data_IF_213935715454
#
_entry.id   IF_213935715454
#
_cell.length_a   1.000
_cell.length_b   1.000
_cell.length_c   1.000
_cell.angle_alpha   90.00
_cell.angle_beta   90.00
_cell.angle_gamma   90.00
#
_symmetry.space_group_name_H-M   'P 1'
#
loop_
_entity.id
_entity.type
_entity.pdbx_description
1 polymer ?
#
# COMPACT_ATOMS: atom_id res chain seq x y z
N UNK A 1 -22.88 -18.37 2.06
CA UNK A 1 -22.32 -18.18 2.99
C UNK A 1 -23.14 -17.14 3.98
N UNK A 2 -23.34 -17.83 5.42
CA UNK A 2 -24.41 -16.64 6.44
C UNK A 2 -24.31 -15.54 6.53
N UNK A 3 -24.77 -14.33 6.81
CA UNK A 3 -24.65 -13.03 7.07
C UNK A 3 -24.15 -13.08 8.43
N UNK A 4 -24.20 -14.39 9.40
CA UNK A 4 -23.64 -14.27 10.60
C UNK A 4 -22.34 -14.83 10.26
N UNK A 5 -22.03 -15.42 9.52
CA UNK A 5 -20.15 -15.69 9.05
C UNK A 5 -19.75 -14.52 8.26
N UNK A 6 -20.16 -13.60 7.74
CA UNK A 6 -19.71 -12.18 7.29
C UNK A 6 -19.30 -11.30 8.67
N UNK A 7 -20.25 -11.31 9.65
CA UNK A 7 -20.41 -10.17 10.36
C UNK A 7 -19.12 -10.61 11.45
N UNK A 8 -19.00 -11.82 11.51
CA UNK A 8 -18.22 -12.75 12.79
C UNK A 8 -16.96 -12.20 11.72
N UNK A 9 -16.01 -12.91 10.71
CA UNK A 9 -15.04 -12.04 10.05
C UNK A 9 -14.34 -10.57 9.86
N UNK A 10 -15.96 -10.09 9.58
CA UNK A 10 -16.02 -8.08 9.60
C UNK A 10 -15.47 -8.00 11.07
N UNK A 11 -15.68 -8.69 12.19
CA UNK A 11 -15.07 -8.39 13.38
C UNK A 11 -14.05 -8.50 13.83
N UNK A 12 -13.16 -9.47 13.14
CA UNK A 12 -12.09 -10.27 13.65
C UNK A 12 -11.12 -9.37 12.43
N UNK A 13 -11.70 -8.99 11.45
CA UNK A 13 -10.52 -7.77 10.46
C UNK A 13 -10.42 -6.37 11.51
N UNK A 14 -11.92 -5.61 12.36
CA UNK A 14 -11.45 -4.96 12.76
C UNK A 14 -10.58 -5.07 13.92
N UNK A 15 -10.48 -6.14 15.01
CA UNK A 15 -9.90 -6.80 16.31
C UNK A 15 -8.28 -6.49 15.62
N UNK A 16 -8.10 -6.96 14.87
CA UNK A 16 -6.79 -7.37 13.82
C UNK A 16 -6.24 -6.12 13.93
N UNK A 17 -6.91 -5.44 13.01
CA UNK A 17 -6.82 -4.23 12.47
C UNK A 17 -5.98 -3.31 13.77
N UNK A 18 -6.92 -3.22 14.73
CA UNK A 18 -6.43 -2.59 15.72
C UNK A 18 -5.36 -2.88 16.82
N UNK A 19 -5.33 -3.98 16.52
CA UNK A 19 -4.27 -4.56 17.38
C UNK A 19 -3.26 -4.81 16.63
N UNK A 20 -2.91 -4.71 15.57
CA UNK A 20 -1.47 -4.71 14.43
C UNK A 20 -1.60 -3.16 14.73
N UNK A 21 -2.21 -2.01 14.38
CA UNK A 21 -1.73 -0.76 14.97
C UNK A 21 -1.04 -0.02 16.23
N UNK A 22 -1.68 -1.17 17.11
CA UNK A 22 -0.68 -0.76 18.63
C UNK A 22 0.15 -1.04 18.35
N UNK A 23 0.16 -2.45 18.02
CA UNK A 23 2.15 -3.11 17.88
C UNK A 23 2.88 -2.17 17.09
N UNK A 24 2.49 -1.76 16.19
CA UNK A 24 3.57 -1.03 15.06
C UNK A 24 3.33 0.25 15.91
N UNK A 25 2.72 0.90 16.52
CA UNK A 25 2.87 2.36 17.09
C UNK A 25 4.06 2.01 18.20
N UNK A 26 4.59 0.88 18.64
CA UNK A 26 5.71 0.94 19.52
C UNK A 26 7.08 0.34 18.55
N UNK A 27 6.83 0.34 17.53
CA UNK A 27 8.11 -0.10 16.69
C UNK A 27 8.89 1.37 16.15
N UNK A 28 9.73 1.64 16.79
CA UNK A 28 10.64 3.09 16.15
C UNK A 28 10.86 2.94 14.75
N UNK A 29 10.97 1.29 13.91
CA UNK A 29 11.49 1.48 12.20
C UNK A 29 10.13 1.57 11.76
N UNK A 30 9.11 1.01 12.10
CA UNK A 30 8.17 1.26 11.39
C UNK A 30 7.09 2.27 11.37
N UNK A 31 7.44 3.03 12.60
CA UNK A 31 6.83 4.49 12.34
C UNK A 31 7.81 5.37 11.47
N UNK A 32 9.02 5.15 11.81
CA UNK A 32 10.38 6.16 11.01
C UNK A 32 9.38 5.83 9.11
N UNK A 33 9.23 4.66 8.80
CA UNK A 33 8.89 3.90 6.91
C UNK A 33 7.53 4.51 6.62
N UNK A 34 6.42 4.70 7.98
CA UNK A 34 5.27 4.97 7.71
C UNK A 34 4.73 6.86 7.59
N UNK A 35 5.39 7.27 8.22
CA UNK A 35 5.37 8.44 8.91
C UNK A 35 6.60 9.09 8.79
N UNK A 36 8.02 9.05 9.23
CA UNK A 36 8.82 10.53 9.40
C UNK A 36 9.06 10.24 7.20
N UNK A 37 9.71 8.85 6.59
CA UNK A 37 9.93 8.70 5.07
C UNK A 37 9.63 9.61 4.44
N UNK A 38 7.63 9.24 4.26
CA UNK A 38 7.17 10.24 3.42
C UNK A 38 6.68 11.58 3.61
N UNK A 39 7.41 12.12 4.92
CA UNK A 39 6.85 13.51 5.25
C UNK A 39 8.13 14.11 5.08
N UNK A 40 9.33 13.33 5.24
CA UNK A 40 10.69 13.75 4.36
C UNK A 40 10.87 14.27 2.79
N UNK A 41 10.04 13.03 2.21
CA UNK A 41 9.73 13.06 0.77
C UNK A 41 8.74 14.36 0.46
N UNK A 42 8.16 14.46 1.21
CA UNK A 42 7.56 15.98 1.11
C UNK A 42 7.56 16.89 1.08
N UNK A 43 8.48 17.14 2.23
CA UNK A 43 9.36 18.10 2.61
C UNK A 43 10.55 18.50 1.24
N UNK A 44 11.32 17.36 0.86
CA UNK A 44 12.35 18.00 0.23
C UNK A 44 11.47 18.11 -1.48
N UNK A 45 10.43 17.43 -1.93
CA UNK A 45 9.60 17.50 -3.11
C UNK A 45 9.20 19.18 -3.02
N UNK A 46 8.35 19.65 -2.07
CA UNK A 46 7.94 20.40 -1.72
C UNK A 46 9.07 21.75 -2.29
N UNK A 47 10.43 21.75 -1.71
CA UNK A 47 11.31 22.02 -1.11
C UNK A 47 11.69 22.59 -2.41
N UNK A 48 11.98 21.28 -3.71
CA UNK A 48 12.21 21.16 -5.11
C UNK A 48 11.86 22.16 -5.51
N UNK A 49 10.08 22.30 -5.88
CA UNK A 49 9.04 22.57 -6.64
C UNK A 49 8.68 23.71 -6.26
N UNK A 50 9.01 24.41 -4.72
CA UNK A 50 8.47 25.60 -4.10
C UNK A 50 7.99 26.93 -4.93
N UNK A 51 8.29 26.93 -6.22
CA UNK A 51 8.31 28.14 -7.51
C UNK A 51 7.69 27.46 -8.30
N UNK A 52 6.89 25.96 -8.40
CA UNK A 52 5.95 25.46 -9.48
C UNK A 52 4.75 26.02 -9.13
N UNK A 53 4.44 26.18 -8.46
CA UNK A 53 2.69 26.43 -7.68
C UNK A 53 2.58 25.63 -6.80
N UNK A 54 0.87 25.77 -6.53
CA UNK A 54 -0.08 24.78 -6.10
C UNK A 54 -0.23 23.64 -6.17
N UNK A 55 -0.25 23.35 -7.95
CA UNK A 55 -0.33 22.25 -8.36
C UNK A 55 0.63 21.32 -8.31
N UNK A 56 1.80 21.49 -8.46
CA UNK A 56 2.95 21.28 -7.95
C UNK A 56 3.14 20.65 -6.40
N UNK A 57 2.49 21.45 -5.89
CA UNK A 57 2.67 20.88 -4.58
C UNK A 57 1.99 20.07 -4.14
N UNK A 58 0.57 20.04 -4.47
CA UNK A 58 -0.51 19.04 -4.80
C UNK A 58 -0.07 17.86 -5.23
N UNK A 59 0.88 17.73 -6.32
CA UNK A 59 1.27 16.34 -6.50
C UNK A 59 2.15 16.09 -5.64
N UNK A 60 3.19 16.49 -5.41
CA UNK A 60 4.14 16.00 -4.07
C UNK A 60 3.49 15.81 -3.17
N UNK A 61 2.60 16.13 -2.27
CA UNK A 61 1.62 15.44 -1.49
C UNK A 61 0.76 14.71 -1.82
N UNK A 62 0.17 14.21 -2.65
CA UNK A 62 -0.23 13.03 -3.28
C UNK A 62 1.15 11.64 -3.41
N UNK A 63 2.34 11.95 -3.98
CA UNK A 63 2.75 11.42 -4.10
C UNK A 63 3.72 10.82 -2.92
N UNK A 64 3.69 11.87 -1.88
CA UNK A 64 4.44 11.34 -0.70
C UNK A 64 3.66 10.17 0.18
N UNK A 65 2.25 10.93 -0.51
CA UNK A 65 1.33 9.55 0.49
C UNK A 65 1.46 8.06 -0.15
N UNK A 66 1.42 7.85 -1.12
CA UNK A 66 1.69 6.88 -2.55
C UNK A 66 3.33 6.14 -2.03
N UNK A 67 4.09 6.93 -2.36
CA UNK A 67 5.17 6.24 -1.14
C UNK A 67 5.26 5.81 -0.23
N UNK A 68 4.63 6.38 1.26
CA UNK A 68 4.20 5.76 2.26
C UNK A 68 3.37 4.49 1.67
N UNK A 69 2.12 4.48 1.04
CA UNK A 69 1.31 3.04 0.94
C UNK A 69 2.18 2.01 0.46
N UNK A 70 3.35 2.34 -0.62
CA UNK A 70 3.85 1.27 -0.95
C UNK A 70 5.07 0.65 -0.38
N UNK A 71 5.95 1.83 0.79
CA UNK A 71 6.78 1.45 2.12
C UNK A 71 6.21 0.96 2.58
N UNK A 72 4.88 0.53 3.44
CA UNK A 72 4.03 -0.12 3.89
C UNK A 72 3.85 -1.28 3.46
N UNK A 73 3.28 -1.74 2.24
CA UNK A 73 3.05 -2.45 1.69
C UNK A 73 4.50 -3.66 1.80
N UNK A 74 5.57 -3.01 1.40
CA UNK A 74 6.91 -3.61 1.42
C UNK A 74 6.93 -4.19 2.84
N UNK A 75 7.14 -3.28 3.11
CA UNK A 75 8.31 -3.66 4.65
C UNK A 75 7.67 -4.07 5.86
N UNK A 76 5.68 -3.90 6.16
CA UNK A 76 5.28 -4.18 7.00
C UNK A 76 3.71 -5.19 6.79
N UNK A 77 3.22 -5.04 5.49
CA UNK A 77 2.73 -5.97 4.81
C UNK A 77 2.96 -7.10 4.24
N UNK A 78 4.23 -7.14 3.60
CA UNK A 78 4.97 -8.42 3.24
C UNK A 78 5.61 -8.40 4.63
N UNK A 79 6.40 -8.31 5.38
CA UNK A 79 6.95 -8.92 6.29
C UNK A 79 5.13 -9.64 7.71
N UNK A 80 4.54 -9.14 7.59
CA UNK A 80 3.31 -9.65 8.47
C UNK A 80 3.43 -10.88 8.95
N UNK A 81 3.48 -11.93 7.74
CA UNK A 81 3.45 -13.39 8.72
C UNK A 81 4.81 -13.35 9.08
N UNK A 82 5.92 -13.01 8.35
CA UNK A 82 7.44 -13.29 8.96
C UNK A 82 7.57 -13.03 10.29
N UNK A 83 7.01 -11.91 10.70
CA UNK A 83 6.28 -11.19 12.02
C UNK A 83 6.03 -12.01 12.60
N UNK A 84 4.89 -12.89 12.87
CA UNK A 84 3.80 -14.15 13.69
C UNK A 84 4.87 -15.33 13.11
N UNK A 85 5.95 -15.53 12.61
CA UNK A 85 6.98 -16.70 12.76
C UNK A 85 7.87 -16.10 14.09
N UNK A 86 8.58 -15.56 13.40
CA UNK A 86 9.31 -14.57 14.53
C UNK A 86 9.08 -14.40 15.81
N UNK A 87 7.71 -14.38 16.46
CA UNK A 87 7.40 -13.99 17.69
C UNK A 87 6.62 -15.88 18.33
N UNK A 88 6.58 -16.37 17.35
CA UNK A 88 6.23 -18.01 17.56
C UNK A 88 4.72 -18.33 18.06
N UNK A 89 3.85 -17.03 17.28
CA UNK A 89 2.40 -16.83 16.85
C UNK A 89 2.01 -17.70 15.62
N UNK A 90 2.45 -17.95 15.05
CA UNK A 90 2.01 -18.37 13.38
C UNK A 90 1.52 -19.41 13.66
N UNK A 91 2.02 -20.70 14.58
CA UNK A 91 0.86 -21.80 14.71
C UNK A 91 -0.57 -21.47 15.12
N UNK A 92 -0.55 -20.92 16.66
CA UNK A 92 -1.48 -20.73 16.94
C UNK A 92 -2.60 -20.04 16.05
N UNK A 93 -1.86 -18.59 15.12
CA UNK A 93 -3.07 -18.24 14.09
C UNK A 93 -3.40 -19.29 13.11
N UNK A 94 -2.37 -20.24 12.34
CA UNK A 94 -3.01 -21.19 11.55
C UNK A 94 -4.06 -22.13 12.58
N UNK A 95 -4.10 -22.26 13.51
CA UNK A 95 -5.00 -23.53 14.10
C UNK A 95 -6.08 -23.06 14.48
N UNK A 96 -6.43 -21.40 14.38
CA UNK A 96 -7.64 -21.24 14.55
C UNK A 96 -8.64 -21.32 13.60
N UNK A 97 -9.94 -21.29 13.54
CA UNK A 97 -11.10 -21.64 12.65
C UNK A 97 -11.48 -20.29 11.35
N UNK A 98 -10.97 -19.60 11.69
CA UNK A 98 -10.74 -18.11 10.68
C UNK A 98 -9.66 -18.57 9.73
N UNK A 99 -9.96 -18.42 8.50
CA UNK A 99 -9.23 -18.69 6.80
C UNK A 99 -7.75 -17.14 7.57
N UNK A 100 -6.43 -18.08 7.16
CA UNK A 100 -5.30 -17.19 7.51
C UNK A 100 -5.33 -16.00 6.71
N UNK A 101 -5.75 -15.89 5.00
CA UNK A 101 -6.00 -14.82 4.66
C UNK A 101 -7.04 -13.95 4.63
N UNK A 102 -8.12 -13.83 5.65
CA UNK A 102 -8.71 -12.79 6.17
C UNK A 102 -7.92 -12.15 7.29
N UNK A 103 -6.85 -12.74 8.06
CA UNK A 103 -6.32 -12.28 9.09
C UNK A 103 -5.19 -11.32 8.42
N UNK A 104 -4.79 -11.90 7.54
CA UNK A 104 -3.51 -11.10 6.82
C UNK A 104 -4.16 -9.62 6.39
N UNK A 105 -5.64 -10.13 5.58
CA UNK A 105 -6.13 -8.95 5.29
C UNK A 105 -6.72 -8.03 6.46
N UNK A 106 -7.21 -8.20 7.66
CA UNK A 106 -7.17 -7.14 8.39
C UNK A 106 -5.84 -6.50 8.98
N UNK A 107 -4.90 -6.93 8.71
CA UNK A 107 -3.50 -6.50 8.73
C UNK A 107 -3.32 -6.00 7.89
N UNK A 108 -3.16 -6.01 7.07
CA UNK A 108 -2.75 -5.13 5.79
C UNK A 108 -4.03 -4.07 5.41
N UNK A 109 -5.16 -4.31 5.93
CA UNK A 109 -5.83 -3.08 6.50
C UNK A 109 -5.26 -2.14 6.68
N UNK A 110 -4.87 -2.18 8.31
CA UNK A 110 -4.41 -1.59 8.97
C UNK A 110 -3.66 -0.47 8.67
N UNK A 111 -2.51 -1.53 7.60
CA UNK A 111 -1.39 -0.72 7.54
C UNK A 111 -1.88 0.68 6.53
N UNK A 112 -2.71 0.13 5.27
CA UNK A 112 -2.91 1.01 4.28
C UNK A 112 -3.12 1.96 5.09
N UNK A 113 -4.56 2.04 6.10
CA UNK A 113 -5.40 2.91 7.13
C UNK A 113 -4.25 3.76 7.35
N UNK A 114 -3.18 3.02 7.93
CA UNK A 114 -1.92 3.92 8.59
C UNK A 114 -1.13 4.90 7.56
N UNK A 115 -0.93 4.48 6.59
CA UNK A 115 0.11 4.81 5.35
C UNK A 115 -0.80 6.56 5.06
N UNK A 116 -2.49 6.13 5.00
CA UNK A 116 -2.83 7.11 4.69
C UNK A 116 -2.52 8.81 5.32
N UNK A 117 -2.32 8.19 6.59
CA UNK A 117 -2.24 9.63 7.42
C UNK A 117 -1.11 10.21 6.99
N UNK A 118 -0.02 9.44 6.20
CA UNK A 118 1.03 10.12 5.48
C UNK A 118 0.64 11.20 4.68
N UNK A 119 -0.35 10.65 3.62
CA UNK A 119 -0.58 11.52 2.88
C UNK A 119 -1.50 13.01 3.75
N UNK A 120 -2.14 12.67 4.70
CA UNK A 120 -2.37 13.92 5.45
C UNK A 120 -1.30 14.47 5.89
N UNK A 121 -0.09 13.81 6.65
CA UNK A 121 0.56 15.03 7.49
C UNK A 121 1.57 15.68 6.22
N UNK A 122 1.68 14.95 4.98
CA UNK A 122 2.05 15.64 3.49
C UNK A 122 1.06 17.16 3.78
N UNK A 123 0.06 17.05 3.59
CA UNK A 123 -0.74 18.26 3.36
C UNK A 123 -0.75 19.09 4.41
N UNK A 124 -0.27 18.67 5.90
CA UNK A 124 -0.31 19.72 6.92
C UNK A 124 1.17 20.30 6.87
N UNK A 125 2.32 19.69 6.27
CA UNK A 125 3.33 20.15 6.06
C UNK A 125 3.46 21.57 4.76
N UNK A 126 2.81 21.00 3.75
CA UNK A 126 2.21 21.71 2.35
C UNK A 126 1.58 23.21 3.05
N UNK A 127 0.61 22.98 4.01
CA UNK A 127 0.29 24.45 4.26
C UNK A 127 0.36 24.64 4.96
N UNK A 128 0.67 24.14 6.27
CA UNK A 128 1.77 24.95 7.45
C UNK A 128 2.77 25.75 7.71
N UNK A 129 4.14 24.68 6.28
CA UNK A 129 5.51 25.07 6.08
C UNK A 129 5.52 25.58 5.34
N UNK A 130 4.94 25.58 4.10
CA UNK A 130 5.44 26.19 2.82
C UNK A 130 4.33 27.29 2.58
N UNK A 131 3.00 27.42 3.33
CA UNK A 131 2.16 28.67 2.93
C UNK A 131 1.26 27.89 1.74
N UNK A 132 1.24 27.06 1.29
CA UNK A 132 0.44 26.71 0.37
C UNK A 132 -1.23 26.21 0.64
N UNK A 133 -1.95 27.23 -0.58
CA UNK A 133 -3.69 27.28 -0.62
C UNK A 133 -3.73 26.00 -1.39
N UNK A 134 -3.72 24.67 -0.69
CA UNK A 134 -3.93 23.56 -1.70
C UNK A 134 -5.24 23.07 -1.71
N UNK A 135 -5.98 22.79 -2.92
CA UNK A 135 -7.89 22.65 -3.37
C UNK A 135 -7.45 21.40 -3.95
N UNK A 136 -8.21 20.18 -3.88
CA UNK A 136 -8.76 19.06 -4.39
C UNK A 136 -9.69 19.54 -5.51
N UNK A 137 -9.37 19.57 -6.64
CA UNK A 137 -9.78 20.13 -7.53
C UNK A 137 -11.44 18.98 -8.06
N UNK A 138 -11.47 17.50 -7.76
CA UNK A 138 -12.43 16.73 -7.64
C UNK A 138 -12.63 15.92 -6.54
N UNK A 139 -12.98 16.46 -5.80
CA UNK A 139 -13.35 16.03 -3.93
C UNK A 139 -14.01 14.33 -4.50
N UNK A 140 -14.95 14.19 -4.63
CA UNK A 140 -15.61 12.71 -4.67
C UNK A 140 -15.06 12.34 -5.56
N UNK A 141 -14.55 12.24 -7.01
CA UNK A 141 -13.70 11.24 -7.64
C UNK A 141 -12.30 11.00 -6.53
N UNK A 142 -11.43 12.13 -6.33
CA UNK A 142 -10.60 11.52 -5.60
C UNK A 142 -11.05 10.79 -4.12
N UNK A 143 -11.66 11.14 -3.31
CA UNK A 143 -12.51 9.95 -2.72
C UNK A 143 -12.38 8.67 -2.79
N UNK A 144 -13.57 8.92 -4.35
CA UNK A 144 -13.31 7.48 -4.92
C UNK A 144 -12.26 6.64 -5.41
N UNK A 145 -10.96 7.32 -5.61
CA UNK A 145 -10.11 7.02 -6.10
C UNK A 145 -8.95 6.45 -5.02
N UNK A 146 -9.05 7.35 -4.08
CA UNK A 146 -8.30 6.29 -2.41
C UNK A 146 -9.24 5.14 -2.19
N UNK A 147 -10.14 4.93 -2.10
CA UNK A 147 -11.01 4.19 -2.05
C UNK A 147 -10.24 2.56 -3.08
N UNK A 148 -10.69 2.85 -3.97
CA UNK A 148 -10.11 1.93 -5.19
C UNK A 148 -8.71 1.54 -4.56
N UNK A 149 -7.46 2.68 -4.84
CA UNK A 149 -6.17 2.83 -4.13
C UNK A 149 -5.89 1.54 -3.19
N UNK A 150 -7.12 1.81 -1.85
CA UNK A 150 -7.06 1.09 -0.64
C UNK A 150 -6.81 -0.54 -1.11
N UNK A 151 -7.89 -0.67 -1.78
CA UNK A 151 -8.33 -1.86 -2.37
C UNK A 151 -7.34 -2.60 -2.98
N UNK A 152 -6.64 -1.77 -4.00
CA UNK A 152 -5.59 -2.51 -5.05
C UNK A 152 -4.41 -2.89 -3.82
N UNK A 153 -3.91 -2.10 -3.17
CA UNK A 153 -3.16 -2.47 -2.37
C UNK A 153 -2.93 -3.07 -1.40
N UNK A 154 -3.68 -3.25 -0.89
CA UNK A 154 -4.42 -4.35 0.25
C UNK A 154 -4.43 -5.57 -0.60
N UNK A 155 -5.09 -6.20 -1.86
CA UNK A 155 -4.82 -7.06 -3.00
C UNK A 155 -3.54 -7.30 -3.08
N UNK A 156 -2.79 -6.39 -4.01
CA UNK A 156 -1.52 -6.58 -3.62
C UNK A 156 -0.55 -6.83 -3.03
N UNK A 157 -0.58 -6.60 -1.51
CA UNK A 157 0.00 -7.04 -0.26
C UNK A 157 -0.47 -8.31 0.10
N UNK A 158 -1.33 -8.52 -0.05
CA UNK A 158 -2.12 -10.03 0.02
C UNK A 158 -1.18 -11.19 -0.84
N UNK A 159 -0.18 -10.70 -2.07
CA UNK A 159 0.26 -11.43 -2.88
C UNK A 159 1.73 -11.69 -2.59
N UNK A 160 2.36 -10.59 -1.68
CA UNK A 160 3.73 -9.81 -1.64
C UNK A 160 4.16 -11.04 0.12
N UNK A 161 3.07 -11.24 1.02
CA UNK A 161 3.54 -11.60 1.90
C UNK A 161 3.48 -13.03 2.00
N UNK A 162 2.99 -14.30 1.06
CA UNK A 162 3.03 -15.65 0.89
C UNK A 162 4.59 -15.81 0.49
N UNK A 163 4.77 -14.53 -0.86
CA UNK A 163 5.73 -14.62 -1.60
C UNK A 163 7.61 -14.50 -0.79
N UNK A 164 7.21 -13.42 0.36
CA UNK A 164 8.43 -12.90 1.25
C UNK A 164 8.92 -14.32 2.16
N UNK A 165 7.43 -14.72 3.14
CA UNK A 165 7.64 -16.05 3.60
C UNK A 165 8.42 -17.19 3.05
N UNK A 166 7.94 -17.21 2.02
CA UNK A 166 8.75 -18.89 0.74
C UNK A 166 9.85 -18.44 0.45
N UNK A 167 10.60 -17.25 0.49
CA UNK A 167 11.63 -16.43 0.00
C UNK A 167 12.71 -15.84 1.24
N UNK A 168 13.82 -16.91 1.50
CA UNK A 168 14.67 -16.19 2.59
C UNK A 168 15.14 -15.47 2.40
N UNK A 169 16.14 -14.70 1.18
CA UNK A 169 16.60 -13.49 0.84
C UNK A 169 15.71 -12.57 0.43
N UNK A 170 14.49 -12.06 0.95
CA UNK A 170 13.61 -11.00 0.86
C UNK A 170 13.92 -9.89 0.99
N UNK A 171 15.04 -9.42 2.00
CA UNK A 171 14.98 -8.16 2.65
C UNK A 171 15.57 -7.21 1.34
N UNK A 172 16.55 -8.32 0.65
CA UNK A 172 17.27 -7.64 -0.32
C UNK A 172 16.47 -7.05 -1.75
N UNK A 173 15.48 -7.89 -1.84
CA UNK A 173 14.60 -7.87 -2.84
C UNK A 173 12.67 -6.55 -2.51
N UNK A 174 13.33 -6.37 -1.23
CA UNK A 174 12.65 -5.46 -0.60
C UNK A 174 13.34 -3.71 -0.77
N UNK A 175 14.17 -4.05 -0.67
CA UNK A 175 15.15 -2.61 -0.75
C UNK A 175 15.23 -2.32 -2.20
N UNK A 176 15.79 -3.47 -2.98
CA UNK A 176 15.79 -3.22 -4.70
C UNK A 176 14.50 -2.85 -5.31
N UNK A 177 13.10 -3.27 -4.67
CA UNK A 177 12.04 -2.41 -5.67
C UNK A 177 11.00 -1.76 -4.90
N UNK A 178 11.85 -1.09 -4.13
CA UNK A 178 11.19 0.34 -3.50
C UNK A 178 10.80 1.62 -3.98
N UNK A 179 12.65 2.09 -4.25
CA UNK A 179 12.71 2.89 -5.39
C UNK A 179 12.18 3.23 -7.30
N UNK A 180 12.73 1.97 -7.30
CA UNK A 180 12.00 1.41 -8.70
C UNK A 180 10.61 1.82 -9.11
N UNK A 181 9.62 1.35 -7.92
CA UNK A 181 8.42 1.34 -8.23
C UNK A 181 7.70 3.02 -8.12
N UNK A 182 8.57 3.78 -7.21
CA UNK A 182 8.26 5.33 -7.04
C UNK A 182 8.58 5.92 -8.07
N UNK A 183 9.67 5.67 -9.11
CA UNK A 183 9.97 6.31 -10.24
C UNK A 183 9.07 5.71 -11.33
N UNK A 184 9.01 4.11 -11.72
CA UNK A 184 7.98 3.85 -12.63
C UNK A 184 6.64 4.07 -12.62
N UNK A 185 6.08 4.01 -11.57
CA UNK A 185 4.65 4.55 -11.06
C UNK A 185 4.33 5.67 -10.70
N UNK A 186 5.23 6.62 -10.98
CA UNK A 186 5.04 8.16 -11.40
C UNK A 186 4.74 8.33 -10.03
N UNK A 187 5.15 8.28 -8.58
CA UNK A 187 4.73 8.90 -7.87
C UNK A 187 5.21 10.32 -7.16
N UNK A 188 6.36 10.29 -7.80
CA UNK A 188 7.11 11.56 -7.23
C UNK A 188 7.44 12.49 -8.50
N UNK A 189 7.41 12.43 -9.63
CA UNK A 189 7.33 12.52 -11.33
C UNK A 189 6.34 11.97 -12.10
N UNK A 190 6.19 12.66 -12.57
CA UNK A 190 4.82 12.04 -14.26
C UNK A 190 5.97 11.17 -15.02
N UNK A 191 5.92 9.80 -15.16
CA UNK A 191 6.25 9.10 -16.16
C UNK A 191 6.73 9.90 -17.35
N UNK A 192 6.04 10.28 -18.18
CA UNK A 192 6.25 11.03 -19.20
C UNK A 192 7.82 11.41 -19.60
N UNK A 193 8.09 11.77 -17.92
CA UNK A 193 9.53 12.53 -18.22
C UNK A 193 11.16 10.81 -18.66
N UNK A 194 10.04 9.86 -18.43
CA UNK A 194 10.78 8.54 -18.30
C UNK A 194 11.23 8.39 -19.64
N UNK A 195 12.07 7.36 -20.25
CA UNK A 195 12.21 6.78 -20.91
C UNK A 195 11.23 5.89 -21.83
N UNK A 196 10.89 6.03 -23.08
CA UNK A 196 9.49 5.49 -23.70
C UNK A 196 9.40 4.34 -23.16
N UNK A 197 10.62 2.80 -23.21
CA UNK A 197 10.24 1.78 -23.33
C UNK A 197 10.25 1.11 -21.94
N UNK A 198 9.88 2.28 -20.66
CA UNK A 198 9.65 1.93 -18.70
C UNK A 198 8.22 2.30 -18.65
N UNK A 199 7.43 2.43 -20.11
CA UNK A 199 5.78 3.13 -20.35
C UNK A 199 5.20 1.76 -20.05
N UNK A 200 5.60 0.53 -20.71
CA UNK A 200 5.00 -0.62 -20.42
C UNK A 200 4.81 -1.53 -19.17
N UNK A 201 6.05 -1.76 -18.62
CA UNK A 201 6.04 -1.73 -17.01
C UNK A 201 5.44 -0.81 -16.09
N UNK A 202 5.24 0.50 -16.72
CA UNK A 202 4.43 0.76 -15.56
C UNK A 202 3.01 0.68 -15.65
N UNK A 203 2.37 0.33 -16.87
CA UNK A 203 1.03 -0.36 -16.96
C UNK A 203 0.57 -1.87 -16.80
N UNK A 204 1.91 -2.29 -16.48
CA UNK A 204 1.75 -3.94 -15.63
C UNK A 204 1.40 -3.64 -13.86
N UNK A 205 1.98 -2.05 -13.54
CA UNK A 205 2.27 -2.45 -12.01
C UNK A 205 0.91 -1.71 -11.75
N UNK A 206 -0.21 -2.18 -10.54
CA UNK A 206 -1.37 -1.94 -10.02
C UNK A 206 -0.74 -0.05 -9.00
N UNK A 207 -0.07 0.00 -8.48
CA UNK A 207 0.27 1.40 -8.08
C UNK A 207 0.01 2.30 -8.84
N UNK A 208 0.69 2.36 -10.32
CA UNK A 208 0.72 3.44 -11.37
C UNK A 208 -0.53 3.96 -11.19
N UNK A 209 -1.55 2.55 -11.99
CA UNK A 209 -3.08 3.37 -11.90
C UNK A 209 -3.48 3.91 -10.44
N UNK A 210 -3.30 3.65 -9.54
CA UNK A 210 -3.20 4.83 -8.05
C UNK A 210 -2.75 6.13 -8.47
N UNK A 211 -1.77 5.97 -8.89
CA UNK A 211 -0.99 7.39 -8.80
C UNK A 211 -1.67 8.36 -10.15
N UNK A 212 -1.90 7.39 -11.55
CA UNK A 212 -2.96 8.35 -12.43
C UNK A 212 -4.06 8.48 -11.69
N UNK A 213 -4.86 7.99 -11.03
CA UNK A 213 -6.25 7.89 -10.67
C UNK A 213 -6.16 9.58 -9.81
N UNK A 214 -5.42 9.44 -8.54
CA UNK A 214 -4.84 10.31 -7.35
C UNK A 214 -4.92 11.44 -7.68
N UNK A 215 -3.60 11.21 -8.58
CA UNK A 215 -3.09 12.73 -9.41
C UNK A 215 -4.42 13.46 -10.37
N UNK A 216 -4.77 12.67 -10.89
CA UNK A 216 -5.77 12.82 -11.89
C UNK A 216 -6.74 14.21 -11.43
N UNK A 217 -7.50 13.35 -10.30
CA UNK A 217 -8.44 13.87 -9.52
C UNK A 217 -7.98 15.09 -8.40
N UNK A 218 -7.07 15.03 -7.91
CA UNK A 218 -6.44 16.21 -7.10
C UNK A 218 -5.93 16.86 -7.83
N UNK A 219 -5.79 17.71 -8.71
CA UNK A 219 -4.81 18.34 -9.87
C UNK A 219 -6.20 18.58 -10.32
N UNK A 220 -7.36 17.86 -11.24
CA UNK A 220 -8.21 18.44 -12.17
C UNK A 220 -7.34 17.93 -13.73
N UNK A 221 -6.46 17.41 -13.84
CA UNK A 221 -5.70 17.59 -15.10
C UNK A 221 -6.47 16.15 -15.82
N UNK A 222 -7.04 15.00 -15.06
CA UNK A 222 -7.60 14.08 -15.77
C UNK A 222 -8.84 13.99 -16.29
N UNK A 223 -9.59 13.54 -17.52
CA UNK A 223 -10.88 13.66 -17.65
C UNK A 223 -11.71 12.69 -16.88
N UNK A 224 -12.88 12.88 -16.88
CA UNK A 224 -13.61 11.57 -16.43
C UNK A 224 -13.79 10.48 -17.07
N UNK A 225 -12.90 10.59 -18.36
CA UNK A 225 -12.68 8.86 -18.62
C UNK A 225 -11.12 8.22 -18.53
N UNK A 226 -10.32 9.44 -18.24
CA UNK A 226 -9.25 8.42 -17.75
C UNK A 226 -9.37 8.70 -16.87
N UNK A 227 -10.34 8.72 -15.68
CA UNK A 227 -9.74 8.35 -14.35
C UNK A 227 -10.99 7.08 -14.44
N UNK A 228 -12.39 6.96 -14.81
CA UNK A 228 -12.87 5.58 -15.32
C UNK A 228 -12.00 4.15 -15.79
N UNK A 229 -10.91 4.75 -16.86
CA UNK A 229 -10.20 3.81 -17.29
C UNK A 229 -9.29 3.45 -15.68
N UNK A 230 -8.38 4.59 -15.31
CA UNK A 230 -8.08 3.93 -14.50
C UNK A 230 -8.56 3.14 -13.29
N UNK A 231 -9.65 3.66 -13.12
CA UNK A 231 -10.25 2.70 -11.65
C UNK A 231 -10.58 1.08 -12.59
N UNK A 232 -10.76 1.33 -13.70
CA UNK A 232 -11.13 -0.17 -14.24
C UNK A 232 -10.09 -1.15 -14.07
N UNK A 233 -8.85 -0.30 -14.29
CA UNK A 233 -7.25 -1.15 -14.30
C UNK A 233 -7.15 -1.53 -12.86
N UNK A 234 -7.52 -0.60 -11.66
CA UNK A 234 -7.60 -0.85 -10.05
C UNK A 234 -7.96 -1.84 -9.68
N UNK A 235 -9.56 -2.03 -10.36
CA UNK A 235 -10.52 -3.01 -9.95
C UNK A 235 -10.13 -4.45 -10.94
N UNK A 236 -9.58 -4.39 -12.06
CA UNK A 236 -9.21 -5.38 -12.72
C UNK A 236 -7.91 -6.44 -12.17
N UNK A 237 -6.58 -5.41 -11.72
CA UNK A 237 -5.38 -6.05 -11.10
C UNK A 237 -5.96 -6.67 -9.91
N UNK A 238 -6.66 -5.61 -8.96
CA UNK A 238 -7.43 -5.85 -7.70
C UNK A 238 -7.88 -7.55 -7.76
N UNK A 239 -8.81 -7.45 -8.92
CA UNK A 239 -9.12 -9.00 -9.22
C UNK A 239 -7.92 -10.23 -9.33
N UNK A 240 -7.26 -9.97 -10.30
CA UNK A 240 -6.04 -10.53 -10.39
C UNK A 240 -5.18 -11.16 -9.47
N UNK A 241 -4.97 -10.05 -8.73
CA UNK A 241 -3.93 -10.29 -7.23
C UNK A 241 -5.17 -10.74 -6.34
N UNK A 242 -6.21 -11.35 -6.07
CA UNK A 242 -7.22 -11.78 -5.20
C UNK A 242 -7.08 -13.22 -5.53
N UNK A 243 -6.69 -13.27 -6.78
CA UNK A 243 -7.03 -15.02 -7.45
C UNK A 243 -5.66 -15.78 -7.08
N UNK A 244 -4.80 -14.81 -7.55
CA UNK A 244 -3.34 -15.42 -7.66
C UNK A 244 -3.15 -15.22 -5.55
N UNK A 245 -3.29 -14.72 -4.87
CA UNK A 245 -3.00 -14.60 -3.65
C UNK A 245 -3.99 -15.80 -2.89
N UNK A 246 -4.78 -16.05 -3.30
CA UNK A 246 -5.72 -17.26 -2.86
C UNK A 246 -4.91 -18.57 -2.94
N UNK A 247 -4.34 -18.64 -4.37
CA UNK A 247 -3.67 -19.76 -4.63
C UNK A 247 -2.25 -19.73 -3.78
N UNK A 248 -1.55 -18.58 -3.85
CA UNK A 248 -0.40 -18.56 -3.16
C UNK A 248 -0.14 -18.72 -1.67
N UNK A 249 -1.36 -18.45 -1.35
CA UNK A 249 -1.79 -18.64 0.59
C UNK A 249 -1.87 -20.74 0.42
N UNK A 250 -2.34 -21.18 -0.13
CA UNK A 250 -2.91 -21.94 0.00
C UNK A 250 -1.00 -22.88 -0.37
N UNK A 251 -0.92 -22.31 -1.60
CA UNK A 251 0.68 -23.31 -1.43
C UNK A 251 1.59 -22.89 -0.73
N UNK A 252 1.67 -21.93 0.06
CA UNK A 252 2.60 -21.19 1.38
C UNK A 252 2.52 -22.62 2.45
N UNK A 253 0.85 -22.34 2.81
CA UNK A 253 0.39 -23.24 3.93
C UNK A 253 0.43 -24.85 3.59
N UNK A 254 0.44 -24.95 2.58
CA UNK A 254 1.07 -26.34 1.79
C UNK A 254 2.83 -26.98 2.23
N UNK A 255 3.44 -26.45 1.36
CA UNK A 255 5.13 -26.24 2.02
C UNK A 255 4.84 -25.91 3.07
N UNK A 256 4.92 -25.09 4.10
CA UNK A 256 5.04 -24.66 5.82
C UNK A 256 4.81 -26.17 6.39
N UNK A 257 3.38 -26.89 5.94
CA UNK A 257 3.29 -28.02 6.91
C UNK A 257 4.23 -29.29 6.46
N UNK A 258 4.29 -29.85 4.61
CA UNK A 258 5.27 -30.75 4.14
C UNK A 258 7.08 -30.55 5.42
N UNK A 259 7.12 -29.20 5.38
CA UNK A 259 8.49 -29.26 5.48
C UNK A 259 8.90 -28.77 6.86
N UNK A 260 7.54 -28.99 7.63
CA UNK A 260 7.49 -28.57 8.81
C UNK A 260 7.91 -27.19 9.80
N UNK A 261 8.17 -26.60 9.02
CA UNK A 261 8.70 -24.90 8.88
C UNK A 261 8.04 -23.77 9.73
N UNK A 262 6.68 -24.41 10.13
CA UNK A 262 5.75 -23.48 11.01
C UNK A 262 6.61 -22.62 12.14
N UNK A 263 7.37 -23.44 12.84
CA UNK A 263 7.46 -22.58 14.17
C UNK A 263 9.06 -22.90 13.87
N UNK A 264 9.83 -23.20 12.61
CA UNK A 264 11.48 -23.17 12.66
C UNK A 264 12.33 -21.59 11.85
N UNK A 265 13.03 -21.01 12.75
CA UNK A 265 13.93 -20.08 12.70
C UNK A 265 14.62 -20.22 10.70
#
# INVERSE_FOLDING_TARGET
>A
MSIRMLAKYWRTILVLAEMNIRQQMTDGFILFTVLFQPIIIALLGLWMLKDKGADAAMFVVVGSGLTGLWSSLLFISGNSINFERWTGTLETLVAIPTPFEVIVFGKNLANVIQSLLSMVLGYFVAVFAFGYSLNIQQPLLFTASILLAVIAFISFGLIIGPIFVMNPGVRAWQNAMEFPVYVLCGFLFPIALLPGWTTPVSYLLPPYWAAVALHGTSTGGASINQTLFAWGMLLLFSLIDLLIASRLFKLMLYKARADATLGME
#
